data_IF_505494623678
#
_entry.id   IF_505494623678
#
_cell.length_a   1.000
_cell.length_b   1.000
_cell.length_c   1.000
_cell.angle_alpha   90.00
_cell.angle_beta   90.00
_cell.angle_gamma   90.00
#
_symmetry.space_group_name_H-M   'P 1'
#
loop_
_entity.id
_entity.type
_entity.pdbx_description
1 polymer ?
#
# COMPACT_ATOMS: atom_id res chain seq x y z
N UNK A 1 -15.62 10.46 14.63
CA UNK A 1 -15.54 10.81 15.37
C UNK A 1 -14.51 12.03 14.46
N UNK A 2 -13.73 12.78 14.83
CA UNK A 2 -13.20 13.65 14.27
C UNK A 2 -11.82 13.22 13.73
N UNK A 3 -11.33 12.21 14.40
CA UNK A 3 -10.12 11.35 14.14
C UNK A 3 -10.76 10.56 13.11
N UNK A 4 -11.61 9.20 13.16
CA UNK A 4 -12.29 8.80 12.10
C UNK A 4 -11.94 9.28 10.79
N UNK A 5 -12.56 10.80 11.07
CA UNK A 5 -12.72 11.54 9.54
C UNK A 5 -11.62 11.84 9.41
N UNK A 6 -10.16 12.49 10.02
CA UNK A 6 -9.04 12.14 9.62
C UNK A 6 -8.44 11.02 9.29
N UNK A 7 -8.77 9.98 9.88
CA UNK A 7 -8.00 8.56 9.35
C UNK A 7 -8.84 8.65 7.87
N UNK A 8 -10.25 8.32 7.50
CA UNK A 8 -10.30 8.02 6.59
C UNK A 8 -9.52 8.59 5.24
N UNK A 9 -9.82 10.36 5.62
CA UNK A 9 -8.82 11.34 4.97
C UNK A 9 -7.91 10.97 4.17
N UNK A 10 -6.43 10.80 5.17
CA UNK A 10 -5.76 9.83 4.91
C UNK A 10 -5.45 8.61 4.70
N UNK A 11 -6.02 8.21 4.67
CA UNK A 11 -5.86 6.61 3.94
C UNK A 11 -6.17 7.12 2.48
N UNK A 12 -7.12 7.46 2.43
CA UNK A 12 -7.55 8.07 0.49
C UNK A 12 -5.99 8.66 0.30
N UNK A 13 -5.80 9.36 0.60
CA UNK A 13 -4.44 10.42 0.57
C UNK A 13 -3.31 9.11 -0.15
N UNK A 14 -3.34 8.24 1.24
CA UNK A 14 -1.96 7.69 0.95
C UNK A 14 -2.37 6.25 -0.25
N UNK A 15 -3.31 6.14 -0.42
CA UNK A 15 -3.51 4.88 -1.88
C UNK A 15 -3.36 5.88 -3.21
N UNK A 16 -4.11 7.33 -3.40
CA UNK A 16 -3.44 7.96 -4.17
C UNK A 16 -2.09 7.80 -4.39
N UNK A 17 -1.49 8.76 -3.38
CA UNK A 17 0.31 8.71 -3.16
C UNK A 17 0.54 7.40 -3.67
N UNK A 18 0.10 5.99 -3.41
CA UNK A 18 0.91 4.98 -3.80
C UNK A 18 0.64 4.92 -5.37
N UNK A 19 -0.27 5.00 -5.69
CA UNK A 19 -0.17 4.63 -7.04
C UNK A 19 0.64 5.09 -7.76
N UNK A 20 1.05 6.25 -7.53
CA UNK A 20 2.29 7.52 -8.40
C UNK A 20 3.75 7.24 -7.48
N UNK A 21 3.79 6.21 -6.49
CA UNK A 21 4.68 6.24 -5.58
C UNK A 21 6.59 7.04 -6.68
N UNK A 22 7.11 7.64 -6.05
CA UNK A 22 8.45 7.93 -6.46
C UNK A 22 9.35 7.89 -5.20
N UNK A 23 10.55 7.77 -5.80
CA UNK A 23 11.51 7.63 -4.54
C UNK A 23 11.46 8.89 -3.48
N UNK A 24 11.33 10.16 -3.81
CA UNK A 24 10.76 11.43 -3.32
C UNK A 24 9.92 11.16 -2.46
N UNK A 25 8.58 10.51 -2.96
CA UNK A 25 7.32 10.16 -2.29
C UNK A 25 7.44 9.38 -1.20
N UNK A 26 8.46 8.02 -1.63
CA UNK A 26 8.46 6.89 -0.87
C UNK A 26 8.26 7.45 1.24
N UNK A 27 9.58 7.91 1.57
CA UNK A 27 9.72 8.31 2.84
C UNK A 27 8.36 8.68 3.37
N UNK A 28 7.64 9.88 2.88
CA UNK A 28 6.64 10.42 3.12
C UNK A 28 5.61 9.78 3.09
N UNK A 29 5.26 8.60 2.38
CA UNK A 29 4.28 7.53 2.31
C UNK A 29 4.43 6.83 3.89
N UNK A 30 5.55 6.31 3.70
CA UNK A 30 6.32 5.72 4.84
C UNK A 30 5.66 6.66 6.52
N UNK A 31 6.10 7.48 6.83
CA UNK A 31 5.70 8.55 7.51
C UNK A 31 3.90 8.67 7.99
N UNK A 32 3.42 8.87 6.65
CA UNK A 32 1.73 8.73 6.71
C UNK A 32 0.98 7.52 6.99
N UNK A 33 1.92 6.48 6.98
CA UNK A 33 1.39 4.76 7.09
C UNK A 33 1.68 4.37 8.52
N UNK A 34 3.03 5.30 9.20
CA UNK A 34 3.30 5.35 10.86
C UNK A 34 2.38 6.50 11.27
N UNK A 35 1.81 7.63 10.81
CA UNK A 35 0.94 7.85 11.59
C UNK A 35 -0.49 7.51 11.90
N UNK A 36 -0.74 6.78 10.28
CA UNK A 36 -2.24 6.15 10.30
C UNK A 36 -2.47 5.21 10.92
N UNK A 37 -1.06 3.96 11.71
CA UNK A 37 -1.28 3.29 12.58
C UNK A 37 -1.63 4.20 14.17
N UNK A 38 -0.87 5.30 14.43
CA UNK A 38 -1.38 5.88 15.61
C UNK A 38 -2.27 6.57 15.37
N UNK A 39 -3.29 6.68 14.68
CA UNK A 39 -4.82 7.07 14.86
C UNK A 39 -5.43 6.16 14.65
N UNK A 40 -5.08 4.92 14.10
CA UNK A 40 -6.13 3.73 14.27
C UNK A 40 -5.92 3.08 16.03
N UNK A 41 -4.49 3.58 16.50
CA UNK A 41 -4.92 3.20 18.24
C UNK A 41 -5.05 4.31 18.86
N UNK A 42 -5.39 5.57 18.66
CA UNK A 42 -6.26 6.40 19.40
C UNK A 42 -7.66 6.04 19.16
N UNK A 43 -7.82 5.53 17.71
CA UNK A 43 -9.45 4.91 17.63
C UNK A 43 -9.81 4.11 18.71
N UNK A 44 -8.74 3.11 18.98
CA UNK A 44 -9.10 1.87 19.75
C UNK A 44 -9.95 1.95 21.14
N UNK A 45 -9.18 2.99 21.38
CA UNK A 45 -9.51 3.61 23.06
C UNK A 45 -10.06 4.60 23.61
N UNK A 46 -10.74 4.95 21.80
CA UNK A 46 -12.14 5.89 22.07
C UNK A 46 -13.08 5.47 22.98
N UNK A 47 -13.70 5.96 23.50
CA UNK A 47 -15.04 5.27 24.08
C UNK A 47 -16.55 5.70 22.83
N UNK A 48 -16.30 6.40 22.00
CA UNK A 48 -17.22 6.40 21.01
C UNK A 48 -16.60 5.97 19.48
N UNK A 49 -15.61 4.76 20.06
CA UNK A 49 -14.77 4.38 18.81
C UNK A 49 -15.86 4.03 17.27
N UNK A 50 -15.65 3.43 16.36
CA UNK A 50 -16.36 3.05 15.14
C UNK A 50 -16.57 1.51 15.33
N UNK A 51 -17.68 1.45 14.80
CA UNK A 51 -18.26 0.04 15.07
C UNK A 51 -16.80 -1.26 14.50
N UNK A 52 -17.33 -2.58 15.14
CA UNK A 52 -16.05 -3.29 15.14
C UNK A 52 -15.16 -3.86 13.33
N UNK A 53 -16.30 -3.92 12.78
CA UNK A 53 -15.94 -3.67 11.20
C UNK A 53 -15.54 -2.46 10.49
N UNK A 54 -15.97 -1.47 11.02
CA UNK A 54 -14.95 -0.23 10.44
C UNK A 54 -13.85 -0.66 11.07
N UNK A 55 -13.24 -0.21 12.08
CA UNK A 55 -12.10 -0.85 12.88
C UNK A 55 -11.44 -2.24 11.86
N UNK A 56 -11.82 -2.84 11.59
CA UNK A 56 -11.21 -4.36 10.68
C UNK A 56 -11.07 -3.72 9.66
N UNK A 57 -11.98 -2.60 8.68
CA UNK A 57 -11.43 -2.06 7.45
C UNK A 57 -10.26 -1.47 7.43
N UNK A 58 -10.21 -0.54 8.44
CA UNK A 58 -9.09 0.16 8.50
C UNK A 58 -7.94 -0.55 8.92
N UNK A 59 -7.64 -1.43 9.64
CA UNK A 59 -7.13 -1.86 9.84
C UNK A 59 -6.18 -2.52 8.71
N UNK A 60 -6.86 -3.54 7.72
CA UNK A 60 -6.49 -3.87 6.41
C UNK A 60 -6.23 -3.16 5.42
N UNK A 61 -6.30 -1.94 5.34
CA UNK A 61 -6.29 -1.24 4.60
C UNK A 61 -4.62 -0.46 4.69
N UNK A 62 -4.74 -0.21 5.96
CA UNK A 62 -3.32 0.17 7.05
C UNK A 62 -2.16 -0.91 6.49
N UNK A 63 -2.71 -2.22 6.30
CA UNK A 63 -2.04 -3.28 6.22
C UNK A 63 -1.80 -3.62 4.69
N UNK A 64 -2.97 -2.92 3.75
CA UNK A 64 -2.32 -3.08 2.46
C UNK A 64 -1.34 -2.44 1.82
N UNK A 65 -1.34 -0.84 2.37
CA UNK A 65 -0.51 -0.11 2.22
C UNK A 65 0.94 0.02 2.41
N UNK A 66 0.58 -0.78 3.73
CA UNK A 66 2.34 -1.59 4.31
C UNK A 66 2.97 -2.60 3.15
N UNK A 67 2.25 -3.36 2.59
CA UNK A 67 2.82 -4.10 1.62
C UNK A 67 3.06 -4.19 0.56
N UNK A 68 2.37 -3.11 -0.62
CA UNK A 68 2.29 -1.94 -1.20
C UNK A 68 3.58 -1.20 -1.03
N UNK A 69 3.98 -0.05 0.18
CA UNK A 69 5.05 -0.07 0.29
C UNK A 69 6.46 -0.89 -0.01
N UNK A 70 6.48 -1.68 0.78
CA UNK A 70 7.25 -2.84 0.53
C UNK A 70 7.53 -3.39 -0.93
N UNK A 71 6.79 -3.45 -1.31
CA UNK A 71 6.18 -4.06 -2.84
C UNK A 71 7.49 -2.65 -3.68
N UNK A 72 7.38 -1.42 -3.23
CA UNK A 72 8.23 -0.81 -3.76
C UNK A 72 9.54 -0.44 -3.46
N UNK A 73 9.39 -0.70 -2.14
CA UNK A 73 11.03 -1.01 -1.47
C UNK A 73 11.97 -1.46 -1.91
N UNK A 74 11.57 -3.04 -2.73
CA UNK A 74 12.50 -3.92 -2.98
C UNK A 74 13.56 -3.89 -4.30
N UNK A 75 14.32 -4.12 -4.22
CA UNK A 75 14.97 -3.51 -5.61
C UNK A 75 14.97 -4.59 -7.03
N UNK A 76 14.76 -5.73 -6.98
CA UNK A 76 14.22 -6.39 -7.61
C UNK A 76 13.22 -6.52 -8.49
N UNK A 77 12.65 -7.30 -9.78
CA UNK A 77 11.79 -6.89 -9.85
C UNK A 77 10.90 -8.25 -9.69
N UNK A 78 11.80 -9.70 -9.31
CA UNK A 78 11.29 -10.75 -9.01
C UNK A 78 11.10 -10.51 -7.18
N UNK A 79 12.03 -10.02 -6.53
CA UNK A 79 11.92 -9.87 -5.12
C UNK A 79 10.20 -8.98 -5.10
N UNK A 80 10.12 -8.00 -5.98
CA UNK A 80 9.03 -7.00 -5.96
C UNK A 80 7.36 -8.07 -6.36
N UNK A 81 7.71 -8.96 -7.10
CA UNK A 81 6.31 -10.17 -7.54
C UNK A 81 6.27 -10.90 -6.04
N UNK A 82 7.11 -11.12 -5.24
CA UNK A 82 7.19 -12.04 -4.09
C UNK A 82 6.62 -10.96 -3.32
N UNK A 83 7.23 -10.23 -2.96
CA UNK A 83 6.50 -9.22 -1.70
C UNK A 83 5.04 -9.23 -2.19
N UNK A 84 4.68 -8.70 -3.47
CA UNK A 84 3.31 -8.24 -4.20
C UNK A 84 2.41 -9.73 -3.91
N UNK A 85 2.95 -10.93 -3.90
CA UNK A 85 1.85 -12.00 -3.75
C UNK A 85 1.69 -12.13 -2.25
N UNK A 86 2.68 -11.55 -1.66
CA UNK A 86 2.94 -12.10 0.55
C UNK A 86 2.00 -10.63 0.84
N UNK A 87 1.77 -9.88 0.23
CA UNK A 87 1.05 -8.22 0.13
C UNK A 87 -0.47 -8.72 0.47
N UNK A 88 -1.04 -8.00 1.66
CA UNK A 88 -2.35 -8.02 1.95
C UNK A 88 -3.34 -7.45 0.72
N UNK A 89 -4.33 -8.38 0.04
CA UNK A 89 -5.21 -8.32 -1.32
C UNK A 89 -5.78 -6.61 -0.56
N UNK A 90 -5.40 -5.88 0.17
CA UNK A 90 -6.83 -5.05 0.80
C UNK A 90 -8.15 -5.33 1.78
N UNK A 91 -9.09 -4.74 1.44
CA UNK A 91 -10.66 -4.88 1.62
C UNK A 91 -11.43 -4.72 0.58
N UNK A 92 -12.78 -4.97 0.34
CA UNK A 92 -13.59 -4.67 -1.20
C UNK A 92 -13.70 -3.39 -1.49
N UNK A 93 -12.76 -2.67 -0.78
CA UNK A 93 -13.13 -0.97 -1.05
C UNK A 93 -12.30 -1.11 -2.72
N UNK A 94 -12.98 -0.22 -3.52
CA UNK A 94 -12.65 0.28 -4.64
C UNK A 94 -10.87 0.98 -5.02
N UNK A 95 -10.32 1.72 -4.43
CA UNK A 95 -9.35 2.46 -4.35
C UNK A 95 -7.90 1.12 -4.05
N UNK A 96 -8.81 -0.11 -3.24
CA UNK A 96 -7.52 -1.06 -2.91
C UNK A 96 -7.51 -1.73 -4.13
N UNK A 97 -8.47 -2.32 -4.64
CA UNK A 97 -8.54 -3.26 -5.72
C UNK A 97 -7.70 -2.60 -6.99
N UNK A 98 -8.27 -1.50 -7.23
CA UNK A 98 -7.28 -0.34 -8.66
C UNK A 98 -5.67 -0.12 -8.08
N UNK A 99 -5.37 0.02 -6.58
CA UNK A 99 -4.07 0.04 -6.29
C UNK A 99 -3.37 -1.38 -6.72
N UNK A 100 -4.17 -2.21 -6.24
CA UNK A 100 -3.45 -3.68 -6.05
C UNK A 100 -3.03 -4.20 -7.88
N UNK A 101 -4.15 -3.81 -8.30
CA UNK A 101 -4.09 -4.20 -9.91
C UNK A 101 -3.01 -2.82 -10.66
N UNK A 102 -3.17 -1.89 -10.63
CA UNK A 102 -1.77 -1.11 -10.94
C UNK A 102 -0.44 -1.62 -10.81
N UNK A 103 -0.13 -1.48 -9.12
CA UNK A 103 0.72 -2.20 -8.41
C UNK A 103 1.66 -3.58 -9.36
N UNK A 104 0.24 -4.82 -9.55
CA UNK A 104 0.51 -5.81 -10.18
C UNK A 104 1.13 -5.87 -11.83
N UNK A 105 0.66 -5.00 -12.53
CA UNK A 105 0.85 -4.00 -13.88
C UNK A 105 2.15 -3.99 -13.90
N UNK A 106 2.50 -2.89 -13.03
CA UNK A 106 3.90 -2.16 -13.21
C UNK A 106 4.94 -3.27 -12.79
N UNK A 107 5.10 -4.27 -11.69
CA UNK A 107 5.96 -5.17 -11.27
C UNK A 107 6.04 -6.01 -12.60
N UNK A 108 5.08 -6.68 -12.89
CA UNK A 108 4.48 -7.52 -14.16
C UNK A 108 5.61 -6.82 -15.45
N UNK A 109 5.48 -5.59 -15.91
CA UNK A 109 6.10 -5.38 -16.45
C UNK A 109 7.58 -4.72 -16.21
N UNK A 110 7.92 -4.64 -15.40
CA UNK A 110 9.42 -4.54 -14.80
C UNK A 110 10.04 -5.62 -14.77
N UNK A 111 9.29 -6.95 -14.71
CA UNK A 111 9.97 -8.24 -14.37
C UNK A 111 10.26 -8.55 -16.58
N UNK A 112 9.13 -8.29 -17.03
CA UNK A 112 9.51 -8.73 -18.20
C UNK A 112 10.46 -8.14 -19.50
N UNK A 113 10.46 -6.60 -18.72
CA UNK A 113 11.49 -5.85 -19.64
C UNK A 113 12.92 -6.77 -19.13
N UNK A 114 12.67 -6.64 -17.88
CA UNK A 114 14.65 -7.36 -17.59
C UNK A 114 14.80 -8.49 -18.10
N UNK A 115 13.81 -10.01 -18.53
CA UNK A 115 14.09 -10.92 -18.97
C UNK A 115 14.48 -10.72 -19.91
N UNK A 116 13.81 -9.69 -21.08
CA UNK A 116 14.02 -9.22 -22.38
C UNK A 116 15.27 -8.54 -22.45
N UNK A 117 15.72 -8.08 -21.51
CA UNK A 117 16.97 -7.46 -21.98
C UNK A 117 18.17 -8.21 -21.32
N UNK A 118 18.17 -9.09 -20.28
CA UNK A 118 19.00 -10.27 -20.00
C UNK A 118 19.60 -10.92 -21.31
N UNK A 119 18.08 -11.42 -22.15
CA UNK A 119 18.55 -12.09 -23.54
C UNK A 119 19.44 -11.41 -24.41
N UNK A 120 19.38 -9.82 -24.27
CA UNK A 120 20.21 -9.25 -25.29
C UNK A 120 21.50 -8.93 -25.22
N UNK A 121 22.51 -9.70 -23.85
CA UNK A 121 23.51 -8.81 -23.60
C UNK A 121 24.16 -10.33 -24.01
N UNK A 122 23.72 -11.37 -23.84
CA UNK A 122 24.40 -12.75 -24.30
C UNK A 122 24.57 -12.84 -25.91
N UNK A 123 26.00 -11.69 -26.69
CA UNK A 123 26.32 -12.22 -28.32
C UNK A 123 27.47 -11.66 -27.75
#
# INVERSE_FOLDING_TARGET
SAEEINLKRLLGKCENMARSLNEEDEWRLKKYIEYLDELLNNLKENPNKPSCESMNTYTQRIAFLKGVLHVHHEETPLDKIVALQLAPKGNNNEDSKELHHFTNESVGAQLREELLTKKSGDK
#
